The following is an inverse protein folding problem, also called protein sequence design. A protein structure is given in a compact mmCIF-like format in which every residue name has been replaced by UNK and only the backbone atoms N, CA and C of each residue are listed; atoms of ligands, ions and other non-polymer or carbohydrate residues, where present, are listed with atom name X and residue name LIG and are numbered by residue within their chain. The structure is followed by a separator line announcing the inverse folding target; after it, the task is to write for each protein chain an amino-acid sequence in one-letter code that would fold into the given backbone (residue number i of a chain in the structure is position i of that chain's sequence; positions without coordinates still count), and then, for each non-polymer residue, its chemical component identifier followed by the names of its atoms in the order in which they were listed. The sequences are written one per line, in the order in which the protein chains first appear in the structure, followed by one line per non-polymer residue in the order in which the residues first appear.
data_IF_443695057941
#
_entry.id   IF_443695057941
#
_cell.length_a   1.000
_cell.length_b   1.000
_cell.length_c   1.000
_cell.angle_alpha   90.00
_cell.angle_beta   90.00
_cell.angle_gamma   90.00
#
_symmetry.space_group_name_H-M   'P 1'
#
loop_
_entity.id
_entity.type
_entity.pdbx_description
1 polymer ?
#
# COMPACT_ATOMS: atom_id res chain seq x y z
N UNK A 1 19.89 2.92 -15.73
CA UNK A 1 18.78 3.09 -16.22
C UNK A 1 18.18 2.54 -17.17
N UNK A 2 16.71 2.12 -17.35
CA UNK A 2 16.10 1.08 -18.44
C UNK A 2 15.98 2.16 -19.40
N UNK A 3 16.65 1.61 -20.56
CA UNK A 3 16.96 3.11 -21.76
C UNK A 3 15.40 3.03 -22.30
N UNK A 4 14.41 1.87 -22.47
CA UNK A 4 13.43 2.24 -22.98
C UNK A 4 12.61 3.26 -22.59
N UNK A 5 12.28 3.22 -20.59
CA UNK A 5 11.61 4.21 -19.97
C UNK A 5 11.97 5.15 -20.17
N UNK A 6 13.26 5.77 -20.56
CA UNK A 6 13.63 6.99 -20.85
C UNK A 6 13.14 7.58 -22.61
N UNK A 7 13.35 6.47 -23.26
CA UNK A 7 12.64 6.91 -24.49
C UNK A 7 11.28 6.98 -24.24
N UNK A 8 10.72 6.25 -23.85
CA UNK A 8 9.16 6.37 -23.69
C UNK A 8 8.34 7.24 -23.14
N UNK A 9 9.53 7.69 -22.02
CA UNK A 9 9.20 9.27 -21.71
C UNK A 9 9.38 10.78 -22.40
N UNK A 10 10.63 10.64 -23.23
CA UNK A 10 10.89 11.74 -24.44
C UNK A 10 9.85 11.62 -25.35
N UNK A 11 9.37 10.25 -26.10
CA UNK A 11 8.46 10.79 -26.71
C UNK A 11 6.42 10.74 -25.77
N UNK A 12 6.69 10.88 -24.77
CA UNK A 12 5.54 11.47 -24.04
C UNK A 12 4.94 10.60 -23.50
N UNK A 13 5.37 9.07 -22.98
CA UNK A 13 4.50 8.39 -22.19
C UNK A 13 4.26 8.66 -20.92
N UNK A 14 3.03 9.33 -20.35
CA UNK A 14 2.97 9.92 -19.08
C UNK A 14 3.45 8.51 -18.02
N UNK A 15 3.12 7.52 -17.90
CA UNK A 15 3.51 6.66 -17.23
C UNK A 15 4.73 6.28 -17.29
N UNK A 16 5.67 6.27 -18.04
CA UNK A 16 7.10 6.13 -18.43
C UNK A 16 7.84 7.55 -17.69
N UNK A 17 7.48 8.48 -17.76
CA UNK A 17 7.71 9.58 -16.90
C UNK A 17 7.28 9.65 -15.13
N UNK A 18 6.44 9.03 -15.14
CA UNK A 18 5.94 8.50 -13.83
C UNK A 18 7.01 7.72 -13.60
N UNK A 19 7.35 6.95 -14.06
CA UNK A 19 8.31 5.44 -13.24
C UNK A 19 9.64 6.05 -12.98
N UNK A 20 9.99 7.05 -14.34
CA UNK A 20 11.54 7.66 -14.28
C UNK A 20 11.40 8.25 -12.78
N UNK A 21 10.37 9.63 -12.34
CA UNK A 21 9.99 10.35 -11.87
C UNK A 21 10.49 9.15 -10.08
N UNK A 22 9.69 8.07 -10.18
CA UNK A 22 9.84 6.94 -9.23
C UNK A 22 11.19 6.59 -8.57
N UNK A 23 12.21 6.12 -10.06
CA UNK A 23 13.43 5.60 -10.33
C UNK A 23 14.35 6.79 -9.10
N UNK A 24 14.35 8.75 -9.72
CA UNK A 24 15.24 9.10 -9.61
C UNK A 24 14.93 9.30 -8.31
N UNK A 25 13.08 9.03 -7.69
CA UNK A 25 13.57 9.68 -6.34
C UNK A 25 13.41 8.56 -5.28
N UNK A 26 13.81 7.17 -5.85
CA UNK A 26 14.00 6.21 -5.24
C UNK A 26 15.76 5.30 -5.10
N UNK A 27 16.23 6.46 -6.39
CA UNK A 27 17.51 6.09 -6.25
C UNK A 27 17.97 5.02 -7.16
N UNK A 28 16.68 4.74 -7.72
CA UNK A 28 16.52 3.13 -8.67
C UNK A 28 17.49 2.90 -9.64
N UNK A 29 18.43 2.51 -10.28
CA UNK A 29 19.26 2.52 -11.65
C UNK A 29 19.89 4.06 -11.30
N UNK A 30 19.53 4.99 -10.96
CA UNK A 30 20.58 6.22 -11.03
C UNK A 30 21.05 6.36 -9.54
N UNK A 31 21.84 7.77 -9.53
CA UNK A 31 21.30 8.27 -8.63
C UNK A 31 20.30 9.34 -8.17
N UNK A 32 20.44 9.18 -6.63
CA UNK A 32 19.14 9.77 -6.38
C UNK A 32 19.43 11.28 -6.09
N UNK A 33 17.78 11.86 -7.10
CA UNK A 33 18.01 13.34 -7.67
C UNK A 33 16.59 13.70 -7.65
N UNK A 34 16.42 14.65 -6.13
CA UNK A 34 14.82 14.98 -5.36
C UNK A 34 14.35 15.96 -6.71
N UNK A 35 15.40 17.01 -7.23
CA UNK A 35 14.71 17.90 -7.86
C UNK A 35 14.33 17.11 -9.18
N UNK A 36 14.44 16.60 -9.83
CA UNK A 36 14.88 15.77 -11.22
C UNK A 36 13.34 14.97 -10.84
N UNK A 37 13.53 14.17 -9.99
CA UNK A 37 12.11 13.48 -9.45
C UNK A 37 10.98 14.50 -9.48
N UNK A 38 10.78 15.57 -8.62
CA UNK A 38 9.64 16.36 -8.58
C UNK A 38 9.41 17.38 -10.44
N UNK A 39 10.10 17.08 -10.76
CA UNK A 39 10.30 17.65 -11.94
C UNK A 39 9.56 16.95 -13.89
N UNK A 40 10.06 15.32 -13.14
CA UNK A 40 9.24 14.58 -13.87
C UNK A 40 7.79 13.87 -13.47
N UNK A 41 7.62 14.21 -12.04
CA UNK A 41 5.87 13.61 -11.74
C UNK A 41 5.11 15.22 -12.26
N UNK A 42 5.69 16.47 -12.27
CA UNK A 42 4.99 17.74 -12.21
C UNK A 42 5.01 17.63 -13.88
N UNK A 43 5.54 17.07 -14.82
CA UNK A 43 5.70 16.75 -16.07
C UNK A 43 4.50 15.51 -16.45
N UNK A 44 4.65 14.85 -15.77
CA UNK A 44 3.41 13.65 -15.79
C UNK A 44 2.35 14.15 -15.29
N UNK A 45 2.25 14.71 -14.68
CA UNK A 45 1.05 15.23 -13.81
C UNK A 45 0.36 15.97 -15.04
N UNK A 46 1.11 17.14 -15.55
CA UNK A 46 0.24 17.95 -16.39
C UNK A 46 -0.23 17.46 -17.75
N UNK A 47 0.43 16.33 -18.11
CA UNK A 47 -0.29 15.63 -19.42
C UNK A 47 -1.07 14.46 -18.73
N UNK A 48 -1.61 14.55 -18.16
CA UNK A 48 -3.10 13.90 -17.10
C UNK A 48 -2.64 12.77 -16.26
N UNK A 49 -1.71 12.47 -15.88
CA UNK A 49 -1.23 10.88 -14.85
C UNK A 49 -1.95 11.42 -13.52
N UNK A 50 -3.06 10.88 -13.38
CA UNK A 50 -3.61 11.10 -12.01
C UNK A 50 -2.34 10.44 -10.57
N UNK A 51 -1.73 9.10 -10.78
CA UNK A 51 -0.89 8.82 -9.68
C UNK A 51 0.21 9.72 -9.65
N UNK A 52 0.92 10.62 -10.58
CA UNK A 52 1.88 11.59 -10.73
C UNK A 52 0.92 13.06 -9.31
N UNK A 53 0.13 13.07 -10.03
CA UNK A 53 -0.54 14.22 -8.47
C UNK A 53 -0.65 13.68 -7.48
N UNK A 54 -0.95 12.41 -7.30
CA UNK A 54 -1.46 12.03 -5.69
C UNK A 54 0.47 11.75 -4.96
N UNK A 55 1.27 11.34 -6.03
CA UNK A 55 2.91 11.23 -5.47
C UNK A 55 3.36 12.81 -4.79
N UNK A 56 3.01 13.60 -5.74
CA UNK A 56 3.30 14.83 -5.58
C UNK A 56 2.34 15.74 -4.47
N UNK A 57 1.11 15.43 -4.03
CA UNK A 57 0.63 15.64 -3.29
C UNK A 57 1.28 14.96 -1.98
N UNK A 58 1.68 13.84 -2.05
CA UNK A 58 2.28 13.51 -0.63
C UNK A 58 3.97 13.74 -0.08
N UNK A 59 4.34 13.67 -1.50
CA UNK A 59 6.14 14.83 -1.26
C UNK A 59 5.90 15.92 -0.41
N UNK A 60 5.14 16.52 -0.67
CA UNK A 60 4.99 18.34 -0.52
C UNK A 60 4.22 18.24 1.25
N UNK A 61 3.46 17.54 1.20
CA UNK A 61 2.64 17.01 2.78
C UNK A 61 4.13 16.25 3.59
N UNK A 62 4.85 15.36 3.77
CA UNK A 62 5.92 14.32 3.68
C UNK A 62 7.21 15.22 4.28
N UNK A 63 7.52 15.84 2.93
CA UNK A 63 8.50 16.63 3.15
C UNK A 63 10.28 15.53 3.10
N UNK A 64 9.55 14.15 2.44
CA UNK A 64 11.00 13.56 1.94
C UNK A 64 11.71 13.28 1.35
N UNK A 65 11.41 14.48 -0.04
CA UNK A 65 12.57 15.02 -0.75
C UNK A 65 12.83 16.32 -1.05
N UNK A 66 12.02 17.12 -0.24
CA UNK A 66 11.48 18.37 -0.50
C UNK A 66 11.06 18.91 0.88
N UNK A 67 11.36 20.78 1.17
CA UNK A 67 10.71 21.11 2.29
C UNK A 67 8.90 20.85 1.93
N UNK A 68 8.45 20.14 3.37
CA UNK A 68 6.69 20.34 3.28
C UNK A 68 6.30 22.00 2.84
N UNK A 69 5.31 21.70 1.93
CA UNK A 69 4.63 23.12 1.59
C UNK A 69 3.34 22.66 1.15
N UNK A 70 2.52 23.48 2.22
CA UNK A 70 1.16 23.17 2.41
C UNK A 70 0.42 23.80 1.29
N UNK A 71 0.96 24.77 0.27
CA UNK A 71 0.15 25.47 -1.13
C UNK A 71 0.54 24.40 -2.01
N UNK A 72 1.40 23.73 -2.13
CA UNK A 72 2.03 22.86 -3.07
C UNK A 72 0.88 21.63 -3.00
N UNK A 73 1.02 21.04 -1.65
CA UNK A 73 0.60 19.92 -1.02
C UNK A 73 -1.12 20.10 -1.25
N UNK A 74 -2.06 21.59 -1.17
CA UNK A 74 -3.42 20.81 -1.38
C UNK A 74 -3.35 21.47 -2.70
N UNK A 75 -2.64 21.98 -3.67
CA UNK A 75 -2.75 21.91 -4.86
C UNK A 75 -3.16 20.55 -5.51
N UNK A 76 -1.71 19.90 -5.40
CA UNK A 76 -1.66 18.54 -5.70
C UNK A 76 -3.17 18.29 -5.45
N UNK A 77 -3.26 18.02 -3.99
CA UNK A 77 -4.15 17.38 -3.29
C UNK A 77 -5.41 17.40 -4.05
N UNK A 78 -5.78 18.36 -4.04
CA UNK A 78 -7.23 18.71 -4.59
C UNK A 78 -7.46 18.24 -6.60
N UNK A 79 -5.84 18.94 -6.81
CA UNK A 79 -5.86 18.36 -8.36
C UNK A 79 -6.06 16.42 -8.39
N UNK A 80 -5.22 15.69 -7.25
CA UNK A 80 -5.75 14.55 -7.58
C UNK A 80 -6.84 13.98 -7.17
N UNK A 81 -7.43 14.79 -6.63
CA UNK A 81 -8.89 14.35 -5.50
C UNK A 81 -9.95 14.27 -7.10
N UNK A 82 -10.05 15.50 -7.71
CA UNK A 82 -10.99 15.91 -8.73
C UNK A 82 -10.74 14.86 -10.14
N UNK A 83 -9.23 14.47 -10.18
CA UNK A 83 -8.96 12.93 -11.15
C UNK A 83 -9.43 11.69 -10.28
N UNK A 84 -9.93 11.61 -9.59
CA UNK A 84 -10.62 10.44 -8.64
C UNK A 84 -9.87 10.30 -8.04
N UNK A 85 -8.95 9.97 -7.81
CA UNK A 85 -7.79 9.19 -6.50
C UNK A 85 -8.54 8.98 -5.18
N UNK A 86 -9.03 8.01 -4.56
CA UNK A 86 -10.11 8.20 -3.38
C UNK A 86 -9.47 8.57 -2.04
N UNK A 87 -8.03 7.95 -1.84
CA UNK A 87 -6.72 8.64 -1.04
C UNK A 87 -7.23 9.85 -0.73
N UNK A 88 -6.92 10.91 -2.21
CA UNK A 88 -7.08 12.35 -1.89
C UNK A 88 -8.29 12.75 -1.77
N UNK A 89 -9.28 12.23 -2.02
CA UNK A 89 -10.34 12.69 -1.37
C UNK A 89 -10.69 12.64 -0.40
N UNK A 90 -10.37 11.40 0.71
CA UNK A 90 -10.43 10.86 1.94
C UNK A 90 -9.34 12.19 2.70
N UNK A 91 -8.30 12.23 2.18
CA UNK A 91 -7.33 13.66 2.97
C UNK A 91 -8.43 14.51 2.68
N UNK A 92 -8.88 15.33 1.50
CA UNK A 92 -9.53 16.19 1.56
C UNK A 92 -11.01 16.31 2.73
N UNK A 93 -11.34 15.41 2.82
CA UNK A 93 -12.79 14.75 4.05
C UNK A 93 -12.00 15.07 5.53
N UNK A 94 -10.91 14.73 5.42
CA UNK A 94 -9.84 15.48 7.14
C UNK A 94 -9.80 16.88 6.99
N UNK A 95 -9.46 17.45 5.78
CA UNK A 95 -8.79 18.70 6.00
C UNK A 95 -10.00 19.58 6.00
N UNK A 96 -11.51 19.07 5.52
CA UNK A 96 -11.91 20.09 5.72
C UNK A 96 -12.84 19.64 7.06
N UNK A 97 -13.04 18.75 7.32
CA UNK A 97 -13.86 18.47 8.76
C UNK A 97 -12.87 19.10 10.06
N UNK A 98 -11.46 18.64 9.56
CA UNK A 98 -11.04 19.37 11.00
C UNK A 98 -10.42 20.97 10.57
N UNK A 99 -10.45 21.86 9.35
CA UNK A 99 -10.09 22.64 9.55
C UNK A 99 -8.45 22.45 9.25
N UNK A 100 -7.74 24.25 9.48
CA UNK A 100 -6.38 24.04 9.54
C UNK A 100 -5.48 24.60 8.18
N UNK A 101 -5.10 23.77 7.07
CA UNK A 101 -5.04 24.43 6.05
C UNK A 101 -5.83 24.78 5.00
N UNK A 102 -7.01 24.46 5.13
CA UNK A 102 -8.96 25.22 4.93
C UNK A 102 -9.52 25.51 5.95
N UNK A 103 -10.26 26.27 5.70
CA UNK A 103 -11.82 26.62 6.66
C UNK A 103 -12.36 25.48 6.99
N UNK A 104 -12.63 24.88 8.28
CA UNK A 104 -13.42 24.18 8.37
C UNK A 104 -14.83 23.62 7.83
N UNK A 105 -14.99 23.10 7.16
CA UNK A 105 -16.60 23.09 6.10
C UNK A 105 -16.80 21.49 6.11
N UNK A 106 -18.24 21.12 7.21
CA UNK A 106 -18.06 19.54 7.59
C UNK A 106 -19.33 19.43 6.38
N UNK A 107 -20.09 20.61 5.55
CA UNK A 107 -20.79 20.10 3.97
C UNK A 107 -19.52 19.69 2.85
N UNK A 108 -18.82 20.78 2.71
CA UNK A 108 -17.59 19.66 1.68
C UNK A 108 -16.74 18.52 1.90
N UNK A 109 -17.09 18.52 3.67
CA UNK A 109 -16.50 17.17 3.81
C UNK A 109 -16.95 16.05 3.64
N UNK A 110 -18.45 15.79 3.32
CA UNK A 110 -19.33 15.21 3.48
C UNK A 110 -19.80 15.21 1.69
N UNK A 111 -19.71 16.07 1.00
CA UNK A 111 -19.45 15.92 -0.28
C UNK A 111 -18.20 15.31 -1.04
N UNK A 112 -16.88 14.85 -0.19
CA UNK A 112 -16.02 14.71 -0.38
C UNK A 112 -16.59 13.09 -0.15
N UNK A 113 -16.62 12.84 0.80
CA UNK A 113 -17.11 11.76 1.29
C UNK A 113 -18.01 10.73 0.42
N UNK A 114 -19.17 11.40 0.23
CA UNK A 114 -20.01 10.49 -0.63
C UNK A 114 -19.34 10.09 -2.16
N UNK A 115 -18.81 10.90 -3.06
CA UNK A 115 -17.69 10.51 -4.17
C UNK A 115 -17.20 9.85 -3.75
N UNK A 116 -16.15 9.18 -2.58
CA UNK A 116 -15.71 8.48 -2.40
C UNK A 116 -16.28 7.40 -2.07
N UNK A 117 -17.52 7.21 -1.11
CA UNK A 117 -18.04 5.66 -1.01
C UNK A 117 -18.58 5.51 -2.69
N UNK A 118 -19.34 6.63 -3.28
CA UNK A 118 -19.75 6.21 -4.65
C UNK A 118 -18.12 5.35 -5.59
N UNK A 119 -17.27 5.41 -4.86
CA UNK A 119 -15.80 4.57 -5.90
C UNK A 119 -16.05 3.18 -5.25
N UNK A 120 -16.70 2.56 -4.30
CA UNK A 120 -16.78 1.52 -3.24
C UNK A 120 -15.32 1.16 -2.60
N UNK A 121 -14.99 2.58 -2.17
CA UNK A 121 -13.70 2.31 -1.18
C UNK A 121 -14.18 2.59 -0.01
N UNK A 122 -13.84 1.13 0.39
CA UNK A 122 -14.10 0.81 2.08
C UNK A 122 -14.08 1.37 3.24
N UNK A 123 -12.82 2.78 3.12
CA UNK A 123 -12.82 3.72 4.42
C UNK A 123 -13.93 5.01 3.89
N UNK A 124 -14.28 4.97 2.61
CA UNK A 124 -15.21 6.35 2.54
C UNK A 124 -16.59 5.30 2.86
N UNK A 125 -16.96 3.80 2.83
CA UNK A 125 -18.29 3.78 2.65
C UNK A 125 -18.65 3.42 4.28
N UNK A 126 -17.04 2.71 5.01
CA UNK A 126 -17.58 2.97 6.89
C UNK A 126 -17.38 4.19 6.86
N UNK A 127 -17.26 5.58 6.53
CA UNK A 127 -17.51 6.98 7.46
C UNK A 127 -18.88 7.44 6.80
N UNK A 128 -18.97 7.17 5.37
CA UNK A 128 -21.11 7.50 5.57
C UNK A 128 -21.69 6.81 6.16
N UNK A 129 -21.46 5.63 6.58
CA UNK A 129 -22.08 4.69 7.73
C UNK A 129 -22.04 5.67 8.88
N UNK A 130 -21.01 5.94 9.51
CA UNK A 130 -20.74 7.12 10.65
C UNK A 130 -22.05 7.77 10.84
N UNK A 131 -21.50 8.43 9.29
CA UNK A 131 -22.67 9.55 9.15
C UNK A 131 -23.76 9.33 9.41
N UNK A 132 -24.50 8.61 8.73
CA UNK A 132 -25.55 8.21 8.65
C UNK A 132 -26.42 7.42 10.39
N UNK A 133 -24.97 7.27 10.71
CA UNK A 133 -25.61 6.44 12.12
C UNK A 133 -25.31 8.04 13.22
N UNK A 134 -24.75 9.18 13.19
CA UNK A 134 -24.81 9.81 14.15
C UNK A 134 -25.29 11.13 13.75
N UNK A 135 -25.59 11.18 12.64
CA UNK A 135 -26.32 12.44 11.96
C UNK A 135 -25.54 13.66 11.68
N UNK A 136 -23.94 13.21 10.98
CA UNK A 136 -23.32 14.14 10.39
C UNK A 136 -23.58 15.16 9.58
N UNK A 137 -23.81 16.20 9.07
CA UNK A 137 -24.15 16.76 7.84
C UNK A 137 -25.75 15.79 6.90
N UNK A 138 -26.25 15.01 7.83
CA UNK A 138 -27.45 14.23 7.33
C UNK A 138 -28.12 13.40 8.36
N UNK A 139 -29.68 13.63 7.91
CA UNK A 139 -30.32 12.99 9.08
C UNK A 139 -30.48 11.27 9.53
N UNK A 140 -30.30 10.88 10.79
CA UNK A 140 -30.02 10.32 11.47
C UNK A 140 -30.84 9.05 10.74
N UNK A 141 -30.21 8.10 9.42
CA UNK A 141 -30.70 6.78 9.44
C UNK A 141 -29.98 5.10 9.78
N UNK A 142 -30.30 4.45 10.79
CA UNK A 142 -29.90 3.76 10.94
C UNK A 142 -29.75 2.60 9.83
N UNK A 143 -30.73 2.30 9.32
CA UNK A 143 -30.92 0.89 8.12
C UNK A 143 -29.82 1.36 6.66
N UNK A 144 -29.74 2.86 6.50
CA UNK A 144 -28.84 3.25 5.48
C UNK A 144 -27.38 3.17 6.26
N UNK A 145 -26.98 3.37 7.79
CA UNK A 145 -26.18 3.05 8.19
C UNK A 145 -25.25 1.46 7.58
N UNK A 146 -26.38 0.91 8.16
CA UNK A 146 -26.20 -0.43 8.07
C UNK A 146 -25.74 -1.02 6.75
N UNK A 147 -26.56 -0.30 5.45
CA UNK A 147 -25.89 -1.12 4.48
C UNK A 147 -24.48 -0.64 3.94
N UNK A 148 -24.48 0.73 4.13
CA UNK A 148 -22.97 1.32 4.31
C UNK A 148 -21.68 0.35 4.80
N UNK A 149 -21.97 0.11 6.07
CA UNK A 149 -21.17 -0.85 6.91
C UNK A 149 -21.24 -2.16 6.01
N UNK A 150 -22.31 -2.67 5.46
CA UNK A 150 -22.14 -4.34 4.93
C UNK A 150 -21.28 -4.19 3.17
N UNK A 151 -21.36 -2.91 2.65
CA UNK A 151 -20.23 -2.70 1.78
C UNK A 151 -19.13 -2.12 2.22
N UNK A 152 -18.78 -1.41 3.12
CA UNK A 152 -17.50 -1.48 3.45
C UNK A 152 -16.91 -3.15 4.26
N UNK A 153 -17.66 -3.66 4.80
CA UNK A 153 -17.09 -5.38 5.10
C UNK A 153 -17.13 -6.05 3.65
N UNK A 154 -17.50 -5.98 2.86
CA UNK A 154 -17.36 -6.50 1.16
C UNK A 154 -16.39 -6.11 0.69
N UNK A 155 -16.03 -4.63 0.75
CA UNK A 155 -14.62 -4.13 0.21
C UNK A 155 -13.42 -4.15 0.84
N UNK A 156 -13.47 -4.10 2.25
CA UNK A 156 -12.33 -3.81 3.06
C UNK A 156 -11.47 -5.04 3.34
N UNK A 157 -10.57 -5.19 3.94
CA UNK A 157 -9.22 -6.05 4.51
C UNK A 157 -9.77 -5.99 6.05
N UNK A 158 -8.68 -6.62 6.70
CA UNK A 158 -8.51 -7.31 7.86
C UNK A 158 -7.95 -6.05 9.14
N UNK A 159 -6.89 -5.21 8.11
CA UNK A 159 -6.31 -4.12 8.61
C UNK A 159 -7.32 -3.14 8.63
N UNK A 160 -8.14 -2.37 7.49
CA UNK A 160 -9.38 -1.78 8.18
C UNK A 160 -10.57 -2.27 8.94
N UNK A 161 -10.63 -2.99 8.98
CA UNK A 161 -11.65 -3.55 10.06
C UNK A 161 -10.93 -3.60 11.27
N UNK A 162 -9.71 -3.80 11.51
CA UNK A 162 -9.17 -3.40 12.77
C UNK A 162 -9.36 -1.72 13.18
N UNK A 163 -8.99 -1.37 12.28
CA UNK A 163 -9.32 0.32 12.15
C UNK A 163 -10.33 0.51 12.60
N UNK A 164 -11.69 0.00 12.17
CA UNK A 164 -12.54 0.27 11.92
C UNK A 164 -13.33 0.06 13.13
N UNK A 165 -12.71 -1.25 13.68
CA UNK A 165 -12.97 -1.35 15.10
C UNK A 165 -12.71 -0.45 16.51
N UNK A 166 -11.33 -0.26 15.89
CA UNK A 166 -10.69 1.02 17.39
C UNK A 166 -11.32 2.38 17.01
N UNK A 167 -11.86 2.68 16.02
CA UNK A 167 -12.45 3.79 16.05
C UNK A 167 -14.02 3.87 16.94
N UNK A 168 -14.67 2.63 16.96
CA UNK A 168 -15.88 2.53 17.55
C UNK A 168 -15.25 2.08 19.38
N UNK A 169 -14.29 1.34 19.58
CA UNK A 169 -13.77 1.15 20.85
C UNK A 169 -13.19 2.08 21.49
N UNK A 170 -12.46 2.84 20.83
CA UNK A 170 -12.00 4.31 21.05
C UNK A 170 -12.68 5.69 21.32
N UNK A 171 -13.37 5.92 20.64
CA UNK A 171 -14.64 6.75 20.13
C UNK A 171 -13.87 8.14 19.49
N UNK A 172 -12.38 7.38 18.16
CA UNK A 172 -12.29 7.90 17.33
C UNK A 172 -12.99 8.98 16.46
N UNK A 173 -12.25 9.77 15.58
CA UNK A 173 -12.75 10.67 14.37
C UNK A 173 -13.95 11.11 14.56
N UNK A 174 -14.45 11.61 16.25
CA UNK A 174 -15.50 11.58 16.35
C UNK A 174 -16.81 10.68 16.19
N UNK A 175 -16.45 9.50 16.29
CA UNK A 175 -17.97 8.76 16.58
C UNK A 175 -17.54 8.42 18.10
N UNK A 176 -19.05 8.00 18.53
CA UNK A 176 -19.46 7.54 19.73
C UNK A 176 -18.98 6.18 20.14
N UNK A 177 -18.21 5.98 21.45
CA UNK A 177 -17.68 4.53 22.14
C UNK A 177 -19.05 3.42 21.60
N UNK A 178 -19.02 2.51 20.92
CA UNK A 178 -19.65 1.16 20.77
C UNK A 178 -18.79 0.30 20.79
N UNK A 179 -19.01 -0.48 21.42
CA UNK A 179 -18.16 -1.56 21.99
C UNK A 179 -18.32 -2.90 21.39
N UNK A 180 -19.87 -3.15 21.41
CA UNK A 180 -20.87 -4.21 19.81
C UNK A 180 -20.10 -4.15 18.43
N UNK A 181 -20.33 -2.70 18.09
CA UNK A 181 -19.88 -2.58 17.02
C UNK A 181 -17.84 -2.81 16.70
N UNK A 182 -17.67 -2.17 18.07
CA UNK A 182 -15.82 -3.04 18.07
C UNK A 182 -15.71 -3.87 17.75
N UNK A 183 -16.30 -4.91 18.75
CA UNK A 183 -16.39 -6.35 18.38
C UNK A 183 -16.74 -6.69 16.84
N UNK A 184 -17.77 -6.31 16.63
CA UNK A 184 -18.48 -6.70 15.21
C UNK A 184 -17.16 -6.76 13.83
N UNK A 185 -16.28 -5.71 14.17
CA UNK A 185 -15.21 -5.04 13.28
C UNK A 185 -14.24 -6.40 13.63
N UNK A 186 -13.44 -6.29 15.03
CA UNK A 186 -12.25 -7.22 15.38
C UNK A 186 -12.82 -8.92 15.00
N UNK A 187 -13.90 -8.98 15.24
CA UNK A 187 -14.45 -10.35 14.64
C UNK A 187 -14.22 -10.18 12.87
N UNK A 188 -14.71 -9.53 12.44
CA UNK A 188 -14.57 -9.46 10.68
C UNK A 188 -13.15 -9.88 10.32
N UNK A 189 -11.99 -8.61 10.79
CA UNK A 189 -10.51 -8.96 11.07
C UNK A 189 -10.11 -10.68 11.36
N UNK A 190 -10.75 -10.83 12.68
CA UNK A 190 -10.13 -12.03 13.49
C UNK A 190 -10.87 -13.56 12.41
N UNK A 191 -11.89 -13.65 11.27
CA UNK A 191 -12.43 -14.27 10.54
C UNK A 191 -11.60 -14.42 9.42
N UNK A 192 -10.77 -13.44 9.31
CA UNK A 192 -9.63 -13.25 8.45
C UNK A 192 -8.55 -14.04 8.33
N UNK A 193 -8.29 -14.69 9.32
CA UNK A 193 -6.61 -14.75 9.86
C UNK A 193 -6.22 -13.88 10.81
N UNK A 194 -6.66 -12.90 11.03
CA UNK A 194 -5.88 -11.28 11.54
C UNK A 194 -5.87 -11.93 13.11
N UNK A 195 -4.45 -11.93 13.36
CA UNK A 195 -3.72 -12.46 14.77
C UNK A 195 -4.08 -11.21 16.00
N UNK A 196 -4.00 -9.80 15.32
CA UNK A 196 -4.14 -8.22 15.83
C UNK A 196 -5.81 -8.13 15.76
N UNK A 197 -7.00 -8.56 15.13
CA UNK A 197 -7.89 -8.77 14.86
C UNK A 197 -8.81 -9.45 16.14
N UNK A 198 -8.21 -10.84 16.04
CA UNK A 198 -8.55 -12.11 17.61
C UNK A 198 -8.09 -11.23 18.70
N UNK A 199 -7.23 -10.68 19.15
CA UNK A 199 -6.55 -9.91 20.10
C UNK A 199 -7.41 -9.13 20.75
N UNK A 200 -7.89 -8.30 19.79
CA UNK A 200 -8.72 -7.00 19.48
C UNK A 200 -9.78 -7.33 20.25
N UNK A 201 -10.51 -8.28 20.03
CA UNK A 201 -11.31 -8.98 20.06
C UNK A 201 -12.08 -9.15 21.67
N UNK A 202 -10.86 -10.35 21.81
CA UNK A 202 -10.58 -10.61 23.35
C UNK A 202 -10.47 -9.82 24.38
N UNK A 203 -9.77 -8.30 24.11
CA UNK A 203 -9.89 -7.60 25.08
C UNK A 203 -10.61 -6.59 24.98
N UNK A 204 -11.43 -6.56 24.27
CA UNK A 204 -13.16 -5.66 23.85
C UNK A 204 -13.95 -6.92 24.78
N UNK A 205 -14.17 -8.14 24.45
CA UNK A 205 -14.70 -9.30 25.54
C UNK A 205 -14.68 -9.22 26.81
N UNK A 206 -13.27 -8.63 27.15
CA UNK A 206 -12.77 -9.01 29.14
C UNK A 206 -13.52 -7.66 29.23
N UNK A 207 -13.19 -6.63 28.72
CA UNK A 207 -14.16 -5.38 29.13
C UNK A 207 -15.20 -5.39 29.79
N UNK A 208 -16.21 -6.11 28.44
CA UNK A 208 -17.81 -6.16 28.38
C UNK A 208 -17.98 -7.40 29.49
N UNK A 209 -16.77 -8.04 30.33
CA UNK A 209 -17.34 -8.84 31.55
C UNK A 209 -16.51 -7.82 32.82
N UNK A 210 -16.46 -6.44 32.90
CA UNK A 210 -15.80 -5.58 33.74
C UNK A 210 -13.90 -6.06 34.32
N UNK A 211 -13.78 -6.36 33.37
CA UNK A 211 -11.85 -6.60 33.23
C UNK A 211 -11.18 -4.59 32.74
N UNK A 212 -10.15 -4.66 33.20
CA UNK A 212 -9.37 -3.22 32.69
C UNK A 212 -9.71 -2.94 31.21
N UNK A 213 -9.88 -1.70 30.93
CA UNK A 213 -10.04 -1.15 29.37
C UNK A 213 -8.83 -0.33 29.59
N UNK A 214 -7.91 -1.00 28.34
CA UNK A 214 -6.52 -0.85 27.69
C UNK A 214 -6.85 0.42 27.24
N UNK A 215 -5.74 1.46 27.17
CA UNK A 215 -5.39 2.71 26.07
C UNK A 215 -4.87 2.15 24.65
N UNK A 216 -5.04 3.42 23.34
CA UNK A 216 -4.84 2.82 22.54
C UNK A 216 -3.75 2.28 22.42
N UNK A 217 -2.47 2.86 23.48
CA UNK A 217 -1.05 2.78 22.98
C UNK A 217 -0.70 1.25 23.85
N UNK A 218 -1.34 1.12 25.04
CA UNK A 218 -0.85 0.13 26.03
C UNK A 218 -1.55 -1.27 24.66
N UNK A 219 -2.54 -1.20 24.00
CA UNK A 219 -2.77 -2.33 22.81
C UNK A 219 -1.80 -1.91 22.08
N UNK A 220 -1.31 -1.26 21.50
CA UNK A 220 -0.11 -1.24 20.29
C UNK A 220 0.81 -1.96 20.81
N UNK A 221 0.91 -1.21 22.44
CA UNK A 221 2.57 -1.96 22.72
C UNK A 221 2.43 -3.83 22.94
N UNK A 222 1.42 -4.63 23.46
CA UNK A 222 0.87 -5.56 23.02
C UNK A 222 0.84 -6.39 21.65
N UNK A 223 0.66 -5.59 20.93
CA UNK A 223 0.64 -6.01 19.64
C UNK A 223 2.27 -6.30 19.35
N UNK A 224 3.38 -5.68 19.80
CA UNK A 224 4.69 -5.88 19.14
C UNK A 224 5.19 -7.44 19.93
N UNK A 225 4.59 -7.98 21.19
CA UNK A 225 4.89 -9.23 21.43
C UNK A 225 4.18 -10.53 21.14
N UNK A 226 3.27 -10.01 20.09
CA UNK A 226 2.06 -11.02 19.68
C UNK A 226 3.88 -12.15 18.72
N UNK A 227 3.66 -13.40 18.88
CA UNK A 227 3.84 -14.26 18.34
C UNK A 227 4.59 -14.17 16.16
N UNK A 228 3.70 -13.61 15.80
CA UNK A 228 3.73 -13.22 14.24
C UNK A 228 4.48 -11.85 13.94
N UNK A 229 4.61 -10.79 15.23
CA UNK A 229 5.11 -9.54 15.01
C UNK A 229 6.88 -9.72 15.59
N UNK A 230 6.62 -10.88 16.02
CA UNK A 230 8.09 -11.07 16.46
C UNK A 230 8.84 -12.11 15.54
N UNK A 231 8.52 -12.85 14.65
CA UNK A 231 8.62 -13.65 13.57
C UNK A 231 9.14 -12.80 12.58
N UNK A 232 8.18 -11.46 12.08
CA UNK A 232 8.35 -10.26 10.93
C UNK A 232 10.08 -9.89 11.74
N UNK A 233 9.77 -9.45 13.09
CA UNK A 233 11.13 -8.81 13.43
C UNK A 233 12.16 -9.50 13.47
N UNK A 234 12.71 -10.95 13.75
CA UNK A 234 13.30 -11.87 13.21
C UNK A 234 13.89 -12.06 11.94
N UNK A 235 12.91 -12.67 11.43
CA UNK A 235 13.21 -12.48 9.85
C UNK A 235 14.24 -11.08 9.09
N UNK A 236 13.34 -10.27 8.96
CA UNK A 236 13.88 -8.91 8.66
C UNK A 236 15.53 -8.83 9.54
N UNK A 237 15.90 -9.09 10.31
CA UNK A 237 17.36 -9.18 11.31
C UNK A 237 17.80 -9.59 11.05
N UNK A 238 17.61 -11.00 9.84
CA UNK A 238 18.41 -12.23 9.62
C UNK A 238 18.73 -11.25 8.09
N UNK A 239 17.62 -10.90 7.55
CA UNK A 239 18.09 -10.25 6.08
C UNK A 239 19.01 -9.41 6.42
N UNK A 240 19.15 -8.33 7.22
CA UNK A 240 19.63 -6.91 7.65
C UNK A 240 20.85 -8.06 7.88
N UNK A 241 21.47 -8.91 8.84
CA UNK A 241 22.52 -9.57 8.89
C UNK A 241 23.40 -10.35 7.88
N UNK A 242 22.40 -10.63 7.07
CA UNK A 242 22.52 -11.14 5.29
C UNK A 242 23.59 -10.24 4.67
N UNK A 243 22.88 -8.81 4.60
CA UNK A 243 23.25 -8.01 3.89
C UNK A 243 24.37 -7.25 4.32
N UNK A 244 25.19 -7.29 5.51
CA UNK A 244 26.17 -6.67 6.57
C UNK A 244 27.10 -7.67 5.94
N UNK A 245 26.68 -9.07 5.95
CA UNK A 245 27.94 -10.11 5.47
C UNK A 245 28.01 -10.08 3.82
N UNK A 246 27.14 -9.84 3.29
CA UNK A 246 27.27 -9.56 1.95
C UNK A 246 28.78 -8.61 1.62
N UNK A 247 28.46 -7.40 2.35
CA UNK A 247 29.03 -5.62 1.89
C UNK A 247 30.70 -6.39 2.38
N UNK A 248 30.49 -7.27 3.33
CA UNK A 248 32.04 -7.29 4.31
C UNK A 248 33.01 -9.03 3.58
N UNK A 249 32.07 -9.33 2.25
CA UNK A 249 32.82 -10.36 2.28
C UNK A 249 32.45 -12.11 2.54
N UNK A 250 31.82 -11.72 3.33
CA UNK A 250 31.27 -12.82 3.84
C UNK A 250 30.41 -13.69 3.26
N UNK A 251 30.34 -14.56 2.05
CA UNK A 251 29.54 -14.84 0.88
C UNK A 251 28.88 -16.28 2.00
N UNK A 252 29.40 -16.94 2.53
CA UNK A 252 28.48 -18.40 2.49
C UNK A 252 27.65 -18.12 4.41
N UNK A 253 28.35 -16.43 4.72
CA UNK A 253 27.28 -16.44 5.97
C UNK A 253 26.37 -15.79 5.62
N UNK A 254 26.66 -14.42 4.69
CA UNK A 254 25.36 -14.18 4.14
C UNK A 254 24.46 -14.84 3.16
N UNK A 255 24.75 -16.02 2.38
CA UNK A 255 23.80 -17.00 1.82
C UNK A 255 23.24 -17.86 3.09
N UNK A 256 23.50 -17.67 4.13
CA UNK A 256 22.94 -18.71 5.41
C UNK A 256 21.95 -17.97 5.53
N UNK A 257 22.31 -16.73 6.09
CA UNK A 257 21.17 -15.72 7.05
C UNK A 257 19.63 -15.36 5.85
N UNK A 258 20.62 -15.29 4.63
CA UNK A 258 19.15 -15.08 3.33
C UNK A 258 18.25 -16.39 3.54
N UNK A 259 19.46 -17.57 3.59
CA UNK A 259 18.11 -18.70 3.43
C UNK A 259 17.49 -19.20 4.85
N UNK A 260 17.68 -18.34 6.24
CA UNK A 260 17.19 -18.05 6.79
C UNK A 260 15.64 -17.16 7.78
N UNK A 261 16.18 -15.64 6.68
CA UNK A 261 15.45 -15.20 6.13
C UNK A 261 14.34 -15.93 5.62
N UNK A 262 14.27 -16.45 4.46
CA UNK A 262 13.34 -16.86 3.53
C UNK A 262 12.46 -18.30 3.61
N UNK A 263 13.35 -19.05 4.95
CA UNK A 263 12.70 -19.77 5.01
C UNK A 263 11.33 -18.99 6.32
N UNK A 264 11.58 -18.22 6.93
CA UNK A 264 10.23 -17.09 6.92
C UNK A 264 9.88 -16.22 6.43
N UNK A 265 9.69 -16.73 5.57
CA UNK A 265 8.91 -16.24 4.10
C UNK A 265 9.54 -15.15 3.94
N UNK A 266 10.99 -14.40 4.09
CA UNK A 266 11.30 -12.97 3.96
C UNK A 266 11.41 -12.50 2.14
N UNK A 267 10.17 -11.86 1.49
CA UNK A 267 10.65 -11.34 0.69
C UNK A 267 11.37 -11.11 -0.27
N UNK A 268 12.26 -9.79 0.52
CA UNK A 268 13.78 -9.60 -0.55
C UNK A 268 14.75 -10.62 0.04
N UNK A 269 15.12 -11.56 0.66
CA UNK A 269 15.68 -12.74 1.09
C UNK A 269 15.29 -13.57 0.11
N UNK A 270 13.94 -14.05 -0.09
CA UNK A 270 13.92 -14.70 -1.43
C UNK A 270 14.38 -14.16 -2.69
N UNK A 271 14.10 -12.97 -2.39
CA UNK A 271 14.46 -12.31 -3.89
C UNK A 271 16.04 -12.26 -4.46
N UNK A 272 16.76 -12.06 -3.07
CA UNK A 272 18.08 -12.13 -3.27
C UNK A 272 18.99 -13.14 -3.57
N UNK A 273 18.16 -14.88 -3.05
CA UNK A 273 18.65 -15.81 -3.54
C UNK A 273 18.44 -16.14 -4.50
N UNK A 274 17.65 -15.32 -4.94
CA UNK A 274 16.93 -15.77 -6.58
C UNK A 274 17.91 -14.82 -7.59
N UNK A 275 18.17 -14.19 -6.80
CA UNK A 275 19.36 -13.42 -8.08
C UNK A 275 21.04 -14.15 -7.62
N UNK A 276 21.07 -14.88 -7.36
CA UNK A 276 22.47 -15.14 -6.35
C UNK A 276 22.44 -16.79 -7.66
N UNK A 277 21.34 -17.61 -7.36
CA UNK A 277 21.20 -18.62 -8.06
C UNK A 277 21.74 -18.37 -9.82
N UNK A 278 20.88 -17.51 -10.11
CA UNK A 278 20.73 -16.86 -11.44
C UNK A 278 22.11 -16.46 -12.01
N UNK A 279 22.86 -15.98 -11.40
CA UNK A 279 24.36 -15.31 -11.46
C UNK A 279 25.40 -15.90 -11.44
N UNK A 280 25.35 -17.19 -10.39
CA UNK A 280 26.44 -17.96 -10.21
C UNK A 280 27.60 -17.87 -9.68
N UNK A 281 28.00 -16.42 -9.53
CA UNK A 281 28.84 -15.88 -9.01
C UNK A 281 29.52 -16.64 -7.25
N UNK A 282 28.33 -16.08 -6.50
CA UNK A 282 28.66 -16.63 -5.51
C UNK A 282 28.22 -18.19 -4.98
N UNK A 283 27.02 -18.39 -5.45
CA UNK A 283 26.83 -19.64 -5.52
C UNK A 283 26.55 -20.78 -6.97
N UNK A 284 26.80 -21.80 -6.93
CA UNK A 284 26.65 -22.63 -8.17
C UNK A 284 25.61 -22.39 -8.91
N UNK A 285 25.40 -21.69 -10.34
CA UNK A 285 24.22 -21.30 -10.98
C UNK A 285 22.95 -22.59 -10.77
N UNK A 286 22.28 -22.37 -10.90
CA UNK A 286 20.49 -22.81 -10.72
C UNK A 286 19.33 -22.37 -11.42
N UNK A 287 19.24 -22.49 -12.39
CA UNK A 287 17.67 -21.09 -13.17
C UNK A 287 16.99 -22.29 -12.31
N UNK A 288 16.62 -23.16 -12.10
CA UNK A 288 15.40 -23.94 -11.66
C UNK A 288 15.24 -23.44 -10.25
N UNK A 289 16.53 -23.68 -9.35
CA UNK A 289 16.26 -22.82 -7.66
C UNK A 289 16.12 -21.63 -7.79
N UNK A 290 16.61 -20.68 -9.05
CA UNK A 290 16.27 -19.38 -9.04
C UNK A 290 15.06 -18.63 -9.39
N UNK A 291 14.44 -19.84 -10.18
CA UNK A 291 13.11 -19.23 -10.48
C UNK A 291 12.17 -19.47 -9.43
N UNK A 292 12.05 -20.89 -8.42
CA UNK A 292 12.06 -21.45 -7.57
C UNK A 292 11.37 -20.35 -6.52
N UNK A 293 12.59 -19.56 -5.77
CA UNK A 293 12.70 -18.89 -5.01
C UNK A 293 12.24 -17.08 -5.73
N UNK A 294 11.99 -16.65 -6.79
CA UNK A 294 11.33 -15.48 -7.74
C UNK A 294 10.48 -15.78 -7.58
N UNK A 295 9.43 -16.87 -8.05
CA UNK A 295 7.70 -17.20 -7.63
C UNK A 295 7.60 -17.04 -6.03
N UNK A 296 8.38 -17.86 -4.96
CA UNK A 296 7.94 -17.28 -4.11
C UNK A 296 8.19 -15.93 -3.12
N UNK A 297 8.97 -15.07 -3.65
CA UNK A 297 9.38 -13.76 -3.58
C UNK A 297 8.34 -13.43 -4.12
N UNK A 298 7.63 -13.15 -5.58
CA UNK A 298 6.50 -12.27 -5.94
C UNK A 298 5.62 -12.53 -4.63
N UNK A 299 5.31 -13.74 -4.61
CA UNK A 299 4.39 -14.42 -3.56
C UNK A 299 4.46 -13.68 -2.26
N UNK A 300 5.58 -13.52 -1.83
CA UNK A 300 5.60 -13.04 -0.28
C UNK A 300 5.74 -11.69 -0.84
N UNK A 301 5.77 -10.88 -1.90
CA UNK A 301 5.52 -9.64 -1.99
C UNK A 301 6.44 -8.49 -2.73
N UNK A 302 7.79 -9.30 -3.01
CA UNK A 302 8.79 -8.79 -3.09
C UNK A 302 8.29 -7.84 -5.00
N UNK A 303 8.39 -6.65 -4.84
CA UNK A 303 7.88 -5.81 -5.96
C UNK A 303 8.71 -6.30 -7.21
N UNK A 304 9.88 -6.48 -7.26
CA UNK A 304 11.33 -6.62 -7.75
C UNK A 304 11.28 -7.87 -8.37
N UNK A 305 11.02 -8.72 -7.60
CA UNK A 305 10.46 -10.24 -7.88
C UNK A 305 9.23 -10.25 -9.15
N UNK A 306 8.74 -9.81 -8.33
CA UNK A 306 6.97 -9.37 -9.33
C UNK A 306 7.28 -8.67 -11.06
N UNK A 307 7.98 -7.55 -10.70
CA UNK A 307 8.60 -7.02 -11.75
C UNK A 307 9.74 -8.29 -12.87
N UNK A 308 10.15 -8.80 -12.08
CA UNK A 308 11.21 -9.80 -12.99
C UNK A 308 10.68 -11.17 -13.67
N UNK A 309 9.72 -11.37 -13.04
CA UNK A 309 8.85 -13.08 -13.20
C UNK A 309 7.85 -12.02 -15.20
N UNK A 310 7.60 -10.99 -14.60
CA UNK A 310 6.68 -9.80 -15.18
C UNK A 310 7.38 -10.16 -16.74
N UNK A 311 8.28 -9.76 -16.68
CA UNK A 311 9.72 -9.90 -18.25
C UNK A 311 9.60 -11.14 -18.27
N UNK A 312 10.02 -11.34 -17.67
CA UNK A 312 10.05 -13.66 -17.63
C UNK A 312 9.16 -14.08 -18.46
N UNK A 313 7.60 -13.77 -18.04
CA UNK A 313 6.54 -14.32 -18.45
C UNK A 313 6.62 -13.61 -20.29
N UNK A 314 6.56 -12.95 -20.30
CA UNK A 314 6.18 -11.41 -21.14
C UNK A 314 7.12 -12.05 -22.32
N UNK A 315 8.52 -12.32 -21.82
CA UNK A 315 9.74 -12.53 -23.36
C UNK A 315 9.70 -14.05 -23.20
N UNK A 316 9.29 -14.97 -22.34
CA UNK A 316 9.31 -16.19 -22.68
C UNK A 316 11.22 -17.11 -22.01
N UNK A 317 11.44 -16.49 -21.47
CA UNK A 317 12.90 -16.73 -20.82
C UNK A 317 12.65 -17.38 -19.96
N UNK A 318 13.53 -18.80 -20.21
CA UNK A 318 13.26 -19.93 -19.28
C UNK A 318 11.97 -20.84 -18.64
N UNK A 319 10.78 -19.92 -19.36
CA UNK A 319 9.42 -20.34 -19.13
C UNK A 319 8.57 -20.07 -20.50
N UNK A 320 7.37 -20.60 -20.32
CA UNK A 320 6.52 -20.69 -21.88
C UNK A 320 6.31 -19.30 -21.55
N UNK A 321 5.88 -18.16 -22.73
CA UNK A 321 5.22 -17.20 -22.57
C UNK A 321 4.33 -16.84 -22.43
N UNK A 322 4.10 -16.17 -21.34
CA UNK A 322 2.37 -15.61 -20.84
C UNK A 322 1.74 -14.91 -20.62
N UNK A 323 1.35 -14.25 -21.66
CA UNK A 323 0.80 -12.62 -21.62
C UNK A 323 -0.11 -12.49 -20.45
N UNK A 324 -0.66 -13.14 -19.84
CA UNK A 324 -1.72 -12.87 -18.82
C UNK A 324 -1.14 -12.74 -17.68
N UNK A 325 -0.40 -13.67 -17.52
CA UNK A 325 0.41 -13.52 -15.91
C UNK A 325 1.68 -12.72 -15.78
N UNK A 326 2.09 -12.05 -17.45
CA UNK A 326 2.91 -10.86 -17.13
C UNK A 326 2.03 -10.06 -16.32
N UNK A 327 0.98 -9.24 -17.12
CA UNK A 327 -0.51 -8.51 -16.78
C UNK A 327 -0.32 -8.50 -15.03
N UNK A 328 -0.61 -9.69 -14.80
CA UNK A 328 -1.10 -10.18 -13.35
C UNK A 328 0.64 -9.34 -12.31
N UNK A 329 1.81 -10.00 -12.77
CA UNK A 329 2.78 -9.70 -12.22
C UNK A 329 3.10 -8.31 -12.14
N UNK A 330 2.87 -7.34 -13.25
CA UNK A 330 3.13 -6.08 -13.40
C UNK A 330 1.92 -5.13 -12.80
N UNK A 331 0.96 -6.05 -12.88
CA UNK A 331 -0.32 -5.22 -11.41
C UNK A 331 -0.14 -5.50 -10.11
N UNK A 332 0.24 -6.51 -9.66
CA UNK A 332 0.78 -6.96 -8.56
C UNK A 332 2.01 -6.12 -7.65
N UNK A 333 3.00 -5.65 -9.00
CA UNK A 333 4.04 -4.60 -8.19
C UNK A 333 3.19 -3.84 -8.56
N UNK A 334 2.72 -2.94 -9.06
CA UNK A 334 1.94 -1.68 -8.59
C UNK A 334 0.92 -1.51 -7.56
N UNK A 335 0.56 -2.37 -7.02
CA UNK A 335 -0.61 -2.60 -6.09
C UNK A 335 0.35 -2.54 -5.14
N UNK A 336 1.28 -2.99 -5.09
CA UNK A 336 2.66 -2.98 -4.02
C UNK A 336 3.56 -1.66 -3.96
N UNK A 337 3.22 -0.76 -4.38
CA UNK A 337 3.75 0.68 -4.53
C UNK A 337 5.02 0.51 -5.51
N UNK A 338 5.18 -0.19 -6.39
CA UNK A 338 6.10 -0.31 -7.39
C UNK A 338 5.82 -0.03 -8.61
N UNK A 339 6.12 2.34 -8.95
CA UNK A 339 5.16 2.49 -9.86
C UNK A 339 5.86 2.35 -11.56
N UNK A 340 7.05 1.29 -10.70
CA UNK A 340 7.75 0.96 -12.42
C UNK A 340 6.85 0.00 -13.53
N UNK A 341 5.79 -0.73 -12.29
CA UNK A 341 4.53 -1.20 -13.63
C UNK A 341 3.48 -0.59 -14.06
N UNK A 342 3.37 0.37 -14.07
CA UNK A 342 2.64 1.42 -14.55
C UNK A 342 2.81 1.41 -16.10
N UNK A 343 4.23 1.64 -16.07
CA UNK A 343 4.84 1.71 -17.49
C UNK A 343 5.08 0.97 -18.39
N UNK A 344 5.59 -0.49 -17.32
CA UNK A 344 5.08 -1.74 -18.35
C UNK A 344 4.00 -2.33 -18.38
N UNK A 345 2.84 -2.21 -17.89
CA UNK A 345 1.56 -1.76 -18.40
C UNK A 345 0.49 -1.45 -19.26
N UNK A 346 1.12 -0.19 -19.13
CA UNK A 346 1.02 1.14 -19.99
C UNK A 346 1.24 0.75 -21.76
N UNK A 347 2.05 -0.44 -22.29
CA UNK A 347 2.96 -0.60 -23.17
C UNK A 347 1.65 -2.28 -23.60
N UNK A 348 0.75 -2.07 -22.71
CA UNK A 348 -0.70 -3.33 -23.04
C UNK A 348 -2.12 -2.53 -23.04
N UNK A 349 -2.26 -1.70 -22.57
CA UNK A 349 -3.35 -0.88 -22.34
C UNK A 349 -3.42 0.33 -21.89
N UNK A 350 -4.51 1.50 -22.21
CA UNK A 350 -4.53 3.02 -22.50
C UNK A 350 -4.84 3.36 -20.87
N UNK A 351 -5.13 2.63 -20.08
CA UNK A 351 -5.29 3.13 -18.64
C UNK A 351 -5.56 2.16 -17.21
N UNK A 352 -4.07 1.67 -17.70
CA UNK A 352 -4.01 0.57 -16.54
C UNK A 352 -3.49 0.79 -14.92
N UNK A 353 -4.12 2.18 -14.78
CA UNK A 353 -4.56 2.30 -13.09
C UNK A 353 -6.19 1.97 -13.13
N UNK A 354 -6.44 1.74 -14.06
CA UNK A 354 -8.49 0.82 -13.68
C UNK A 354 -8.06 -0.47 -14.15
N UNK A 355 -7.31 -1.30 -14.41
CA UNK A 355 -6.79 -2.25 -14.72
C UNK A 355 -6.19 -2.77 -13.13
N UNK A 356 -5.51 -2.31 -12.42
CA UNK A 356 -4.93 -2.50 -11.09
C UNK A 356 -5.86 -2.34 -10.20
N UNK A 357 -6.88 -1.23 -10.17
CA UNK A 357 -8.28 -0.95 -9.60
C UNK A 357 -9.01 -2.28 -9.42
N UNK A 358 -9.42 -2.73 -10.52
CA UNK A 358 -10.00 -3.67 -10.58
C UNK A 358 -9.83 -4.97 -10.27
N UNK A 359 -8.89 -5.20 -10.13
CA UNK A 359 -7.91 -6.57 -10.10
C UNK A 359 -7.49 -6.96 -8.46
N UNK A 360 -6.94 -5.87 -8.11
CA UNK A 360 -6.00 -5.30 -6.47
C UNK A 360 -6.53 -4.16 -6.05
N UNK A 361 -8.01 -4.44 -5.79
CA UNK A 361 -8.61 -3.13 -4.39
C UNK A 361 -7.41 -2.20 -3.66
N UNK A 362 -6.68 -1.61 -4.07
CA UNK A 362 -5.87 -1.14 -3.69
C UNK A 362 -6.67 0.20 -2.69
N UNK A 363 -6.12 -0.33 -1.45
CA UNK A 363 -6.92 0.13 0.14
C UNK A 363 -5.19 0.45 0.60
N UNK A 364 -4.06 1.10 0.30
CA UNK A 364 -3.32 1.62 0.82
C UNK A 364 -3.06 3.27 0.88
#
# INVERSE_FOLDING_TARGET
MDRRIVKAAEEGNIYAMLSLAYMHHRGIDSEFDPLLAIEEYKRSASRGCTRAKWELAKIYRDGDIVEPNPYEFMHWLTAAADAGIPEAMMELVVRYWCGGLVLKDPSMAFEWLRKVAEQNYPLGEFFMGCAYLQGWNVEKDAAEAEAYFQRAREHGDADLFIRFGRNFEFGMAGIEVDLERAKYWYKCAADMGSDRGYYSLLAVEKVAKGGRYETPEERDRSFNDLPSVQEVRRRNKMLEEGDIHMEQGYYDKAVDRYMKAADLGNAEALYMLAILYHDGEIVRRNDDISYDYLDRAAIAGSTDAQLQLGKIYEEGRGRKQDRERALEMYAMAVANGNLIGYYELSRFMDHPEKFVRQRYRIVR
#
